data_IF_696085163654
#
_entry.id   IF_696085163654
#
_cell.length_a   1.000
_cell.length_b   1.000
_cell.length_c   1.000
_cell.angle_alpha   90.00
_cell.angle_beta   90.00
_cell.angle_gamma   90.00
#
_symmetry.space_group_name_H-M   'P 1'
#
loop_
_entity.id
_entity.type
_entity.pdbx_description
1 polymer ?
#
# COMPACT_ATOMS: atom_id res chain seq x y z
N UNK A 1 -24.73 29.23 2.56
CA UNK A 1 -23.96 29.43 1.34
C UNK A 1 -23.08 28.03 0.60
N UNK A 2 -23.59 27.76 -0.79
CA UNK A 2 -23.33 26.03 -1.54
C UNK A 2 -22.12 26.05 -0.42
N UNK A 3 -21.38 25.19 -0.23
CA UNK A 3 -20.62 23.91 -0.18
C UNK A 3 -19.60 23.57 -1.33
N UNK A 4 -18.44 24.22 -1.52
CA UNK A 4 -17.31 23.97 -2.63
C UNK A 4 -17.80 22.07 -2.92
N UNK A 5 -17.54 21.48 -3.64
CA UNK A 5 -17.68 20.06 -4.07
C UNK A 5 -16.98 19.55 -5.32
N UNK A 6 -16.08 20.58 -5.44
CA UNK A 6 -15.28 20.26 -6.69
C UNK A 6 -14.13 21.71 -6.65
N UNK A 7 -13.23 21.13 -7.23
CA UNK A 7 -11.62 21.89 -7.46
C UNK A 7 -11.85 23.42 -7.46
N UNK A 8 -12.80 23.10 -8.92
CA UNK A 8 -13.55 24.72 -9.38
C UNK A 8 -14.17 25.43 -8.60
N UNK A 9 -15.02 24.88 -8.43
CA UNK A 9 -15.90 26.21 -6.86
C UNK A 9 -15.54 26.36 -5.66
N UNK A 10 -13.81 25.29 -5.21
CA UNK A 10 -12.84 25.80 -4.14
C UNK A 10 -12.14 27.10 -4.09
N UNK A 11 -11.99 27.16 -5.81
CA UNK A 11 -11.14 27.95 -6.35
C UNK A 11 -11.49 29.02 -6.28
N UNK A 12 -12.89 29.31 -6.86
CA UNK A 12 -13.51 30.22 -6.56
C UNK A 12 -13.95 30.32 -5.04
N UNK A 13 -14.26 30.07 -4.09
CA UNK A 13 -14.41 30.22 -3.03
C UNK A 13 -13.47 30.83 -2.16
N UNK A 14 -12.12 30.42 -2.19
CA UNK A 14 -10.45 30.96 -2.00
C UNK A 14 -10.78 32.47 -2.80
N UNK A 15 -10.81 32.77 -3.91
CA UNK A 15 -10.73 34.22 -5.00
C UNK A 15 -11.64 34.86 -3.88
N UNK A 16 -12.71 34.51 -4.05
CA UNK A 16 -13.81 35.13 -2.81
C UNK A 16 -13.40 35.56 -1.89
N UNK A 17 -13.03 35.04 -1.00
CA UNK A 17 -12.49 35.43 0.52
C UNK A 17 -11.43 36.34 0.06
N UNK A 18 -10.33 36.56 -0.83
CA UNK A 18 -9.09 37.36 -0.74
C UNK A 18 -10.03 38.69 -1.67
N UNK A 19 -10.97 38.58 -2.13
CA UNK A 19 -11.72 39.65 -2.33
C UNK A 19 -12.02 39.85 -4.47
N UNK A 20 -11.89 39.01 -4.45
CA UNK A 20 -12.09 38.83 -6.22
C UNK A 20 -13.81 38.82 -5.79
N UNK A 21 -14.24 38.89 -7.25
CA UNK A 21 -13.52 40.57 -8.26
C UNK A 21 -13.45 41.70 -7.97
N UNK A 22 -13.25 42.13 -6.99
CA UNK A 22 -13.51 43.38 -6.56
C UNK A 22 -11.99 43.78 -6.32
N UNK A 23 -11.38 43.27 -5.87
CA UNK A 23 -9.62 43.20 -6.22
C UNK A 23 -9.04 42.68 -7.08
N UNK A 24 -7.86 43.13 -8.12
CA UNK A 24 -7.11 42.17 -8.96
C UNK A 24 -5.98 41.13 -8.11
N UNK A 25 -6.30 40.06 -8.15
CA UNK A 25 -5.23 39.52 -7.75
C UNK A 25 -4.21 38.93 -8.01
N UNK A 26 -2.91 39.36 -8.44
CA UNK A 26 -1.86 39.28 -9.00
C UNK A 26 -1.22 37.96 -8.88
N UNK A 27 -1.66 36.83 -8.92
CA UNK A 27 -1.67 35.47 -9.18
C UNK A 27 -2.48 35.05 -10.49
N UNK A 28 -1.36 34.02 -10.75
CA UNK A 28 -1.61 32.81 -12.10
C UNK A 28 -2.86 31.99 -11.87
N UNK A 29 -3.65 31.50 -12.81
CA UNK A 29 -4.15 30.17 -12.52
C UNK A 29 -3.16 29.13 -12.59
N UNK A 30 -2.25 28.97 -12.53
CA UNK A 30 -1.79 27.79 -12.39
C UNK A 30 -1.06 28.05 -11.03
N UNK A 31 -0.62 29.16 -10.27
CA UNK A 31 0.35 29.20 -9.09
C UNK A 31 -0.98 28.90 -8.45
N UNK A 32 -2.30 29.63 -8.42
CA UNK A 32 -3.56 28.89 -7.74
C UNK A 32 -3.68 27.79 -7.60
N UNK A 33 -3.22 26.59 -8.70
CA UNK A 33 -3.72 25.30 -8.39
C UNK A 33 -2.43 24.65 -7.82
N UNK A 34 -1.19 25.50 -7.89
CA UNK A 34 -0.32 24.80 -6.94
C UNK A 34 -0.94 25.18 -5.91
N UNK A 35 -0.97 25.85 -4.79
CA UNK A 35 -1.18 25.97 -3.61
C UNK A 35 -2.53 25.39 -3.31
N UNK A 36 -3.71 25.03 -4.39
CA UNK A 36 -4.91 23.88 -3.84
C UNK A 36 -3.94 22.63 -4.04
N UNK A 37 -2.99 22.22 -4.65
CA UNK A 37 -2.34 21.14 -4.43
C UNK A 37 -1.35 20.46 -3.32
N UNK A 38 -0.65 21.78 -2.94
CA UNK A 38 0.02 21.96 -1.59
C UNK A 38 -0.84 21.62 -0.42
N UNK A 39 -1.85 22.42 -0.30
CA UNK A 39 -2.86 22.43 0.71
C UNK A 39 -4.03 20.94 1.03
N UNK A 40 -3.98 20.83 -0.08
CA UNK A 40 -4.62 19.41 -0.28
C UNK A 40 -3.66 18.21 0.42
N UNK A 41 -2.29 18.50 -0.24
CA UNK A 41 -1.47 17.34 0.36
C UNK A 41 -1.05 17.63 2.36
N UNK A 42 -1.14 18.74 2.37
CA UNK A 42 -0.44 18.82 4.01
C UNK A 42 -2.03 18.21 4.32
N UNK A 43 -2.91 18.63 3.96
CA UNK A 43 -4.32 18.12 4.61
C UNK A 43 -4.59 16.51 4.67
N UNK A 44 -4.24 15.49 3.71
CA UNK A 44 -4.05 14.19 3.71
C UNK A 44 -2.93 13.48 4.62
N UNK A 45 -1.99 14.51 4.79
CA UNK A 45 -0.80 13.94 5.78
C UNK A 45 -1.22 14.17 7.08
N UNK A 46 -1.76 15.52 7.78
CA UNK A 46 -1.97 15.66 8.53
C UNK A 46 -3.31 15.13 9.58
N UNK A 47 -4.38 15.54 8.49
CA UNK A 47 -5.81 15.78 9.18
C UNK A 47 -6.20 14.18 9.13
N UNK A 48 -7.11 13.78 10.24
CA UNK A 48 -7.66 12.80 10.68
C UNK A 48 -9.04 11.99 9.77
N UNK A 49 -9.65 13.47 9.57
CA UNK A 49 -10.31 13.54 8.70
C UNK A 49 -10.45 13.34 7.04
N UNK A 50 -9.28 13.34 6.78
CA UNK A 50 -8.60 13.01 5.14
C UNK A 50 -8.39 11.30 4.97
N UNK A 51 -8.21 10.52 5.99
CA UNK A 51 -7.82 9.62 6.15
C UNK A 51 -9.13 8.24 6.74
N UNK A 52 -9.22 7.03 6.19
CA UNK A 52 -9.72 6.22 6.77
C UNK A 52 -9.31 4.95 7.13
N UNK A 53 -9.81 4.39 8.01
CA UNK A 53 -9.21 3.17 8.65
C UNK A 53 -10.14 2.31 7.58
N UNK A 54 -9.35 1.02 6.62
CA UNK A 54 -9.75 0.31 5.86
C UNK A 54 -9.26 -0.86 6.15
N UNK A 55 -9.89 -2.38 5.63
CA UNK A 55 -9.08 -3.59 5.48
C UNK A 55 -9.41 -4.37 4.31
N UNK A 56 -7.45 -3.50 4.06
CA UNK A 56 -7.27 -4.27 2.77
C UNK A 56 -6.49 -5.76 2.21
N UNK A 57 -7.59 -6.21 1.27
CA UNK A 57 -7.51 -7.70 1.24
C UNK A 57 -6.70 -7.81 -0.19
N UNK A 58 -5.57 -8.32 0.24
CA UNK A 58 -4.53 -8.69 -0.66
C UNK A 58 -4.48 -10.04 -0.96
N UNK A 59 -4.27 -10.90 -2.21
CA UNK A 59 -3.92 -12.28 -2.24
C UNK A 59 -2.98 -12.25 -2.92
N UNK A 60 -1.94 -13.39 -2.18
CA UNK A 60 -0.81 -13.49 -2.67
C UNK A 60 -0.56 -14.61 -4.09
N UNK A 61 -0.20 -12.92 -5.49
CA UNK A 61 0.07 -13.75 -6.65
C UNK A 61 1.27 -14.59 -6.40
N UNK A 62 1.15 -15.89 -6.96
CA UNK A 62 2.88 -16.56 -7.65
C UNK A 62 3.32 -15.81 -9.22
N UNK A 63 4.57 -16.09 -9.27
CA UNK A 63 5.37 -15.54 -10.89
C UNK A 63 4.23 -16.33 -11.91
N UNK A 64 4.24 -15.74 -12.71
CA UNK A 64 3.02 -15.47 -14.06
C UNK A 64 4.36 -15.56 -15.08
N UNK A 65 4.32 -16.77 -15.64
CA UNK A 65 4.81 -16.87 -17.46
C UNK A 65 3.53 -17.39 -18.56
N UNK A 66 3.70 -16.18 -19.46
CA UNK A 66 2.59 -16.00 -20.10
C UNK A 66 2.90 -16.89 -21.37
N UNK A 67 2.74 -18.04 -22.01
CA UNK A 67 2.75 -18.84 -23.49
C UNK A 67 2.18 -18.05 -24.29
N UNK A 68 3.16 -18.34 -25.71
CA UNK A 68 2.45 -18.04 -26.92
C UNK A 68 1.21 -18.94 -27.38
N UNK A 69 1.08 -20.32 -26.56
CA UNK A 69 0.39 -20.80 -27.35
C UNK A 69 -0.29 -22.30 -26.43
N UNK A 70 -1.01 -23.03 -26.05
CA UNK A 70 -1.33 -24.11 -25.66
C UNK A 70 -0.29 -24.98 -25.51
N UNK A 71 0.13 -25.75 -24.39
CA UNK A 71 1.20 -26.17 -24.55
C UNK A 71 0.62 -27.70 -24.80
N UNK A 72 1.81 -28.75 -25.66
CA UNK A 72 1.94 -29.79 -25.51
C UNK A 72 1.38 -30.98 -25.25
N UNK A 73 1.04 -30.76 -23.78
CA UNK A 73 0.27 -31.45 -22.73
C UNK A 73 0.17 -30.75 -21.37
N UNK A 74 -0.51 -31.13 -20.48
CA UNK A 74 -0.80 -30.45 -19.14
C UNK A 74 0.12 -30.25 -17.99
N UNK A 75 1.06 -29.60 -17.72
CA UNK A 75 1.74 -29.19 -16.68
C UNK A 75 1.33 -29.67 -15.53
N UNK A 76 1.76 -31.04 -14.60
CA UNK A 76 1.48 -31.02 -13.42
C UNK A 76 1.45 -30.01 -12.22
N UNK A 77 1.00 -29.66 -11.26
CA UNK A 77 1.23 -28.87 -10.55
C UNK A 77 2.57 -29.45 -9.53
N UNK A 78 2.97 -28.64 -8.81
CA UNK A 78 4.44 -29.33 -8.05
C UNK A 78 5.36 -30.07 -9.04
N UNK A 79 5.32 -29.65 -10.54
CA UNK A 79 6.18 -30.40 -11.22
C UNK A 79 7.71 -29.39 -11.33
N UNK A 80 8.75 -29.45 -11.79
CA UNK A 80 9.81 -28.41 -12.33
C UNK A 80 9.51 -28.58 -13.90
N UNK A 81 9.89 -27.08 -14.04
CA UNK A 81 9.65 -26.91 -15.54
C UNK A 81 11.19 -25.93 -15.48
N UNK A 82 11.67 -26.49 -16.88
CA UNK A 82 13.21 -26.14 -17.30
C UNK A 82 13.26 -25.28 -18.69
N UNK A 83 13.91 -24.14 -18.79
CA UNK A 83 13.80 -23.16 -19.85
C UNK A 83 14.98 -23.67 -20.52
N UNK A 84 14.56 -23.46 -22.12
CA UNK A 84 15.93 -24.19 -22.97
C UNK A 84 17.31 -22.83 -23.16
N UNK A 85 16.76 -21.92 -23.17
CA UNK A 85 17.81 -20.59 -22.97
C UNK A 85 18.39 -19.76 -22.23
N UNK A 86 17.39 -19.84 -21.25
CA UNK A 86 17.97 -19.53 -19.40
C UNK A 86 18.14 -20.26 -18.39
N UNK A 87 18.23 -21.40 -19.34
CA UNK A 87 18.39 -22.54 -17.90
C UNK A 87 17.45 -22.09 -16.49
N UNK A 88 16.60 -21.71 -16.82
CA UNK A 88 15.91 -20.92 -15.17
C UNK A 88 14.99 -22.03 -14.94
N UNK A 89 15.15 -23.31 -13.63
CA UNK A 89 14.14 -23.98 -13.28
C UNK A 89 13.13 -23.22 -11.93
N UNK A 90 11.55 -23.76 -12.32
CA UNK A 90 10.84 -23.10 -11.79
C UNK A 90 10.14 -24.42 -11.37
N UNK A 91 9.16 -24.51 -10.00
CA UNK A 91 8.29 -25.53 -9.72
C UNK A 91 6.95 -25.15 -10.46
N UNK A 92 5.95 -25.66 -10.81
CA UNK A 92 4.98 -25.27 -11.42
C UNK A 92 4.09 -25.27 -10.24
N UNK A 93 3.02 -24.36 -10.28
CA UNK A 93 1.51 -24.36 -9.51
C UNK A 93 0.27 -24.45 -10.23
N UNK A 94 -0.11 -23.62 -11.36
CA UNK A 94 -0.66 -24.21 -12.12
C UNK A 94 -1.14 -23.41 -13.13
N UNK A 95 -1.55 -24.31 -13.87
CA UNK A 95 -1.32 -23.84 -15.81
C UNK A 95 -2.79 -23.27 -16.08
N UNK A 96 -3.32 -22.09 -16.14
CA UNK A 96 -4.49 -21.37 -16.42
C UNK A 96 -4.46 -21.42 -18.06
N UNK A 97 -5.35 -21.92 -18.37
CA UNK A 97 -5.90 -22.09 -20.26
C UNK A 97 -6.64 -21.18 -20.49
N UNK A 98 -7.62 -20.31 -19.76
CA UNK A 98 -8.04 -19.17 -20.16
C UNK A 98 -6.99 -18.24 -20.73
N UNK A 99 -6.33 -18.36 -20.25
CA UNK A 99 -5.11 -16.96 -20.66
C UNK A 99 -3.48 -17.39 -20.97
N UNK A 100 -3.50 -18.65 -21.10
CA UNK A 100 -2.42 -19.49 -21.91
C UNK A 100 -1.26 -18.88 -20.53
N UNK A 101 -1.70 -18.59 -19.19
CA UNK A 101 -0.83 -18.50 -17.99
C UNK A 101 -0.37 -19.44 -17.40
N UNK A 102 1.16 -19.75 -17.25
CA UNK A 102 1.67 -20.52 -16.58
C UNK A 102 1.60 -20.08 -15.18
N UNK A 103 1.76 -20.47 -14.18
CA UNK A 103 1.70 -20.12 -12.55
C UNK A 103 2.43 -20.63 -12.11
N UNK A 104 3.82 -20.31 -11.49
CA UNK A 104 5.35 -21.05 -11.22
C UNK A 104 5.83 -20.34 -9.84
N UNK A 105 6.30 -20.90 -9.33
CA UNK A 105 7.17 -20.28 -7.50
C UNK A 105 8.93 -21.52 -7.77
N UNK A 106 9.47 -20.34 -6.85
CA UNK A 106 11.12 -20.77 -6.57
C UNK A 106 11.46 -21.23 -7.87
N UNK A 107 11.96 -19.74 -8.66
CA UNK A 107 12.65 -19.77 -9.41
C UNK A 107 14.47 -19.88 -9.14
N UNK A 108 15.07 -20.77 -9.67
CA UNK A 108 16.40 -21.28 -9.44
C UNK A 108 16.95 -21.43 -11.06
N UNK A 109 18.24 -20.75 -10.36
CA UNK A 109 19.32 -20.66 -11.84
C UNK A 109 20.31 -21.20 -11.94
N UNK A 110 20.82 -21.81 -12.71
CA UNK A 110 21.95 -22.99 -12.51
C UNK A 110 23.40 -21.65 -12.55
N UNK A 111 24.29 -22.13 -11.36
CA UNK A 111 25.19 -20.91 -11.09
C UNK A 111 26.49 -21.76 -10.46
N UNK A 112 27.52 -21.66 -10.54
CA UNK A 112 28.65 -22.16 -10.32
C UNK A 112 29.32 -23.37 -11.56
N UNK A 113 30.70 -23.56 -11.66
CA UNK A 113 31.05 -24.42 -12.89
C UNK A 113 30.85 -25.85 -12.67
N UNK A 114 30.11 -26.20 -11.93
CA UNK A 114 29.38 -27.53 -11.70
C UNK A 114 27.95 -27.32 -12.68
N UNK A 115 27.68 -28.47 -13.28
CA UNK A 115 26.79 -28.23 -14.33
C UNK A 115 25.29 -28.42 -13.99
N UNK A 116 25.17 -29.00 -12.38
CA UNK A 116 24.17 -29.44 -11.90
C UNK A 116 23.43 -28.72 -10.83
N UNK A 117 23.95 -27.59 -10.38
CA UNK A 117 23.46 -27.03 -9.01
C UNK A 117 22.97 -25.49 -9.28
N UNK A 118 21.86 -25.91 -8.73
CA UNK A 118 20.54 -24.37 -8.76
C UNK A 118 20.69 -23.85 -7.60
N UNK A 119 20.61 -22.62 -7.68
CA UNK A 119 20.52 -21.39 -7.11
C UNK A 119 18.78 -20.66 -6.72
N UNK A 120 18.34 -20.49 -6.20
CA UNK A 120 17.29 -19.61 -5.95
C UNK A 120 17.74 -18.15 -6.41
N UNK A 121 16.62 -17.69 -7.89
CA UNK A 121 17.25 -16.46 -8.46
C UNK A 121 15.82 -15.85 -8.93
N UNK A 122 15.56 -14.76 -8.64
CA UNK A 122 13.99 -13.77 -8.81
C UNK A 122 14.57 -12.70 -9.77
N UNK A 123 15.94 -12.46 -10.30
CA UNK A 123 16.49 -11.62 -11.08
C UNK A 123 16.73 -12.26 -12.45
N UNK A 124 17.11 -13.17 -12.56
CA UNK A 124 17.05 -14.22 -13.77
C UNK A 124 16.13 -14.82 -13.91
N UNK A 125 14.76 -14.51 -15.21
CA UNK A 125 13.49 -14.87 -15.44
C UNK A 125 13.77 -15.76 -16.70
N UNK A 126 12.69 -16.17 -16.65
CA UNK A 126 12.85 -17.25 -18.61
C UNK A 126 12.80 -16.15 -19.44
N UNK A 127 13.36 -16.58 -20.67
CA UNK A 127 13.54 -15.05 -21.53
C UNK A 127 12.82 -15.69 -22.22
N UNK A 128 12.06 -14.14 -23.32
CA UNK A 128 11.22 -14.30 -24.29
C UNK A 128 11.09 -14.90 -25.65
N UNK A 129 10.03 -15.89 -26.22
CA UNK A 129 10.67 -16.38 -27.17
C UNK A 129 11.43 -17.90 -26.56
N UNK A 130 11.26 -18.58 -25.56
CA UNK A 130 11.89 -19.91 -25.26
C UNK A 130 11.25 -20.75 -25.26
N UNK A 131 11.41 -22.32 -25.33
CA UNK A 131 11.14 -23.75 -25.05
C UNK A 131 10.84 -23.77 -23.59
N UNK A 132 9.78 -24.24 -22.64
CA UNK A 132 9.84 -24.28 -21.61
C UNK A 132 9.79 -26.36 -21.69
N UNK A 133 10.02 -26.84 -20.83
CA UNK A 133 10.01 -28.09 -20.78
C UNK A 133 9.92 -28.89 -19.25
N UNK A 134 8.90 -29.58 -19.16
CA UNK A 134 8.59 -30.07 -18.04
C UNK A 134 9.13 -31.59 -17.51
N UNK A 135 9.47 -31.49 -16.47
CA UNK A 135 10.45 -33.11 -16.01
C UNK A 135 9.77 -33.97 -16.10
N UNK A 136 8.40 -34.28 -15.69
CA UNK A 136 7.44 -35.43 -15.02
C UNK A 136 6.28 -35.71 -16.23
N UNK A 137 6.03 -34.34 -16.84
CA UNK A 137 5.13 -34.43 -18.18
C UNK A 137 5.75 -34.75 -19.38
N UNK A 138 7.20 -34.25 -19.48
CA UNK A 138 7.44 -34.12 -20.79
C UNK A 138 6.60 -33.05 -21.84
N UNK A 139 6.08 -32.29 -21.03
CA UNK A 139 5.06 -31.07 -22.05
C UNK A 139 6.15 -30.11 -22.17
N UNK A 140 5.70 -29.09 -23.65
CA UNK A 140 6.55 -28.21 -23.55
C UNK A 140 5.62 -27.02 -24.22
N UNK A 141 6.35 -26.12 -23.94
CA UNK A 141 5.68 -24.94 -24.57
C UNK A 141 6.77 -23.61 -24.91
N UNK A 142 5.75 -22.85 -25.28
CA UNK A 142 6.66 -21.62 -25.65
C UNK A 142 6.49 -20.56 -25.24
N UNK A 143 7.22 -19.84 -24.49
CA UNK A 143 7.13 -18.39 -23.70
C UNK A 143 6.80 -17.12 -24.53
N UNK A 144 6.21 -16.51 -24.31
CA UNK A 144 5.31 -15.31 -25.15
C UNK A 144 6.31 -14.21 -25.66
N UNK A 145 6.57 -13.85 -27.54
CA UNK A 145 7.40 -13.81 -27.65
C UNK A 145 7.64 -11.94 -27.43
N UNK A 146 6.52 -11.49 -26.34
CA UNK A 146 6.83 -9.85 -26.14
C UNK A 146 6.47 -9.67 -24.75
N UNK A 147 5.64 -10.55 -24.06
CA UNK A 147 5.69 -10.42 -22.54
C UNK A 147 6.45 -11.28 -21.80
N UNK A 148 7.40 -10.20 -21.35
CA UNK A 148 8.53 -10.59 -20.21
C UNK A 148 7.52 -11.15 -19.04
N UNK A 149 8.25 -12.59 -18.38
CA UNK A 149 7.51 -13.21 -16.87
C UNK A 149 7.39 -11.90 -16.13
N UNK A 150 6.52 -11.96 -14.69
CA UNK A 150 6.32 -11.00 -13.96
C UNK A 150 6.01 -12.19 -13.04
N UNK A 151 7.23 -11.52 -11.74
CA UNK A 151 7.71 -12.51 -10.73
C UNK A 151 6.55 -11.92 -9.96
N UNK A 152 5.98 -13.00 -8.88
CA UNK A 152 4.37 -12.95 -8.26
C UNK A 152 5.10 -12.71 -6.71
N UNK A 153 4.25 -11.80 -5.48
CA UNK A 153 4.41 -11.63 -4.11
C UNK A 153 5.17 -12.87 -3.72
N UNK A 154 4.73 -13.94 -3.86
CA UNK A 154 4.86 -14.92 -3.39
C UNK A 154 7.18 -15.06 -3.32
N UNK A 155 7.48 -14.96 -4.52
CA UNK A 155 8.66 -14.91 -4.78
C UNK A 155 9.64 -13.49 -4.83
N UNK A 156 8.68 -12.73 -4.71
CA UNK A 156 9.35 -11.07 -4.32
C UNK A 156 9.36 -11.02 -2.47
N UNK A 157 8.47 -12.10 -1.95
CA UNK A 157 8.41 -11.77 -0.63
C UNK A 157 8.16 -10.01 -0.03
N UNK A 158 7.54 -9.58 -0.85
CA UNK A 158 6.79 -8.75 -0.17
C UNK A 158 5.61 -8.24 -1.29
N UNK A 159 4.60 -7.62 -0.56
CA UNK A 159 3.36 -7.27 -1.34
C UNK A 159 3.70 -5.66 -1.99
N UNK A 160 3.35 -5.47 -3.06
CA UNK A 160 3.49 -3.75 -3.42
C UNK A 160 1.91 -3.06 -3.42
N UNK A 161 1.74 -2.31 -2.15
CA UNK A 161 0.84 -1.61 -1.69
C UNK A 161 0.74 -0.09 -2.57
N UNK A 162 -0.38 0.19 -2.95
CA UNK A 162 -1.31 1.45 -3.30
C UNK A 162 -0.52 2.84 -2.38
N UNK A 163 0.09 3.43 -3.41
CA UNK A 163 0.70 4.96 -2.46
C UNK A 163 -0.59 5.79 -1.93
N UNK A 164 -1.61 5.54 -2.37
CA UNK A 164 -3.05 5.94 -1.07
C UNK A 164 -2.80 5.29 0.03
N UNK A 165 -2.06 4.23 0.73
CA UNK A 165 -2.26 3.70 1.94
C UNK A 165 -0.79 4.46 2.72
N UNK A 166 -1.10 5.25 3.63
CA UNK A 166 -0.31 5.91 4.31
C UNK A 166 0.30 5.39 5.33
N UNK A 167 -0.67 4.29 6.50
CA UNK A 167 -0.13 3.59 7.22
C UNK A 167 -0.93 2.00 7.26
N UNK A 168 -0.01 1.09 7.72
CA UNK A 168 -0.30 0.19 8.05
C UNK A 168 -0.23 -0.38 9.11
N UNK A 169 -1.86 -0.47 9.98
CA UNK A 169 -1.61 -0.65 11.71
C UNK A 169 -0.94 -2.08 12.62
N UNK A 170 -1.92 -3.27 11.06
CA UNK A 170 -2.12 -4.41 12.39
C UNK A 170 -2.47 -5.63 10.73
N UNK A 171 -1.91 -6.21 10.72
CA UNK A 171 -2.06 -7.59 9.36
C UNK A 171 -2.79 -8.55 10.83
N UNK A 172 -3.91 -9.24 10.41
CA UNK A 172 -4.87 -10.45 10.83
C UNK A 172 -3.80 -11.49 10.66
N UNK A 173 -3.71 -12.36 12.06
CA UNK A 173 -2.84 -13.48 11.71
C UNK A 173 -3.44 -14.47 10.83
N UNK A 174 -2.66 -15.42 10.68
CA UNK A 174 -2.49 -16.65 9.72
C UNK A 174 -3.02 -17.36 10.84
N UNK A 175 -4.07 -18.01 10.76
CA UNK A 175 -4.59 -18.98 11.87
C UNK A 175 -4.35 -20.13 11.21
N UNK A 176 -3.63 -21.06 11.54
CA UNK A 176 -3.23 -22.23 11.12
C UNK A 176 -4.78 -23.20 10.61
N UNK A 177 -5.07 -23.04 9.49
CA UNK A 177 -6.12 -23.87 8.99
C UNK A 177 -5.97 -24.99 9.58
N UNK A 178 -6.85 -25.76 10.79
CA UNK A 178 -6.25 -26.60 11.44
C UNK A 178 -6.66 -28.21 10.90
N UNK A 179 -7.15 -28.14 10.01
CA UNK A 179 -6.97 -29.22 8.86
C UNK A 179 -5.47 -30.19 8.43
N UNK A 180 -4.30 -29.39 8.88
CA UNK A 180 -3.17 -30.41 9.03
C UNK A 180 -3.86 -31.23 10.05
N UNK A 181 -4.02 -32.16 9.82
CA UNK A 181 -4.70 -33.34 11.39
C UNK A 181 -3.40 -34.43 11.67
N UNK A 182 -2.07 -33.71 12.36
CA UNK A 182 -1.20 -34.59 13.15
C UNK A 182 -1.30 -34.34 14.22
N UNK A 183 -1.71 -35.51 14.54
CA UNK A 183 -2.05 -35.77 15.95
C UNK A 183 -0.67 -36.29 16.90
N UNK A 184 0.01 -35.64 15.85
CA UNK A 184 1.69 -35.56 16.93
C UNK A 184 2.01 -33.87 17.22
N UNK A 185 1.36 -32.65 16.99
CA UNK A 185 1.39 -31.35 17.14
C UNK A 185 1.01 -30.66 18.45
N UNK A 186 2.07 -30.34 18.75
CA UNK A 186 2.24 -29.94 19.97
C UNK A 186 0.72 -29.33 20.71
N UNK A 187 0.45 -28.26 19.81
CA UNK A 187 -0.90 -27.93 19.73
C UNK A 187 -2.38 -28.71 20.27
N UNK A 188 -1.94 -30.36 19.56
CA UNK A 188 -3.11 -30.60 19.64
C UNK A 188 -2.94 -31.90 20.84
N UNK A 189 -1.62 -32.31 21.17
CA UNK A 189 -1.50 -32.64 22.80
C UNK A 189 -1.78 -32.21 23.73
N UNK A 190 -1.49 -30.92 23.82
CA UNK A 190 -1.93 -30.00 25.01
C UNK A 190 -3.51 -29.69 25.13
N UNK A 191 -4.17 -29.49 23.69
CA UNK A 191 -5.62 -29.61 23.71
C UNK A 191 -6.47 -31.03 24.31
N UNK A 192 -5.25 -32.14 23.85
CA UNK A 192 -6.38 -33.19 24.55
C UNK A 192 -6.00 -33.44 26.29
N UNK A 193 -4.71 -33.17 26.31
CA UNK A 193 -4.52 -32.85 28.00
C UNK A 193 -5.20 -32.26 28.69
N UNK A 194 -5.54 -30.75 28.35
CA UNK A 194 -6.22 -30.01 28.80
C UNK A 194 -7.80 -30.49 28.78
N UNK A 195 -8.55 -30.94 27.78
CA UNK A 195 -10.10 -31.75 27.52
C UNK A 195 -10.13 -32.25 28.93
N UNK A 196 -9.57 -33.47 29.30
CA UNK A 196 -9.28 -34.58 30.28
C UNK A 196 -9.25 -33.83 31.19
N UNK A 197 -9.24 -32.67 31.64
CA UNK A 197 -9.67 -31.52 32.79
C UNK A 197 -10.67 -30.66 32.71
N UNK A 198 -11.78 -30.77 31.52
CA UNK A 198 -12.61 -29.76 31.14
C UNK A 198 -14.31 -30.24 31.87
N UNK A 199 -14.05 -31.64 32.61
CA UNK A 199 -15.28 -32.45 33.23
C UNK A 199 -15.63 -32.20 34.62
N UNK A 200 -15.21 -30.40 35.02
CA UNK A 200 -15.70 -30.71 36.03
C UNK A 200 -16.72 -29.27 36.41
N UNK A 201 -16.30 -28.07 36.29
CA UNK A 201 -17.03 -27.00 36.56
C UNK A 201 -16.42 -25.62 35.45
N UNK A 202 -17.61 -24.82 35.27
CA UNK A 202 -17.34 -23.91 34.78
C UNK A 202 -16.24 -22.94 34.87
N UNK A 203 -15.81 -22.82 36.06
CA UNK A 203 -14.52 -21.95 36.40
C UNK A 203 -13.25 -22.53 35.93
N UNK A 204 -13.18 -24.12 35.77
CA UNK A 204 -12.35 -24.61 35.17
C UNK A 204 -12.00 -24.65 33.58
N UNK A 205 -13.23 -24.11 33.37
CA UNK A 205 -13.50 -24.46 31.34
C UNK A 205 -13.22 -22.83 31.59
N UNK A 206 -13.41 -21.78 32.07
CA UNK A 206 -12.80 -20.30 31.42
C UNK A 206 -11.15 -20.56 32.20
N UNK A 207 -10.60 -21.17 32.45
CA UNK A 207 -9.48 -21.02 33.18
C UNK A 207 -8.38 -21.82 32.00
N UNK A 208 -8.89 -22.93 31.54
CA UNK A 208 -8.39 -23.86 30.21
C UNK A 208 -8.81 -22.63 28.82
N UNK A 209 -9.41 -22.29 29.02
CA UNK A 209 -9.78 -21.62 27.60
C UNK A 209 -8.74 -20.63 27.65
N UNK A 210 -8.71 -19.59 29.09
CA UNK A 210 -7.48 -18.46 28.68
C UNK A 210 -6.39 -19.28 29.07
N UNK A 211 -5.97 -20.48 28.91
CA UNK A 211 -4.65 -21.20 28.91
C UNK A 211 -4.20 -21.74 27.28
N UNK A 212 -5.68 -21.79 26.76
CA UNK A 212 -5.64 -22.52 25.68
C UNK A 212 -5.11 -21.21 24.62
N UNK A 213 -6.05 -19.80 24.57
CA UNK A 213 -5.27 -18.66 24.13
C UNK A 213 -4.23 -17.85 23.81
N UNK A 214 -3.59 -18.62 25.52
CA UNK A 214 -2.31 -18.05 25.66
C UNK A 214 -1.48 -19.01 24.78
N UNK A 215 -1.38 -19.95 25.22
CA UNK A 215 -0.90 -21.18 24.56
C UNK A 215 -0.79 -21.04 23.01
N UNK A 216 -2.02 -20.89 22.24
CA UNK A 216 -2.18 -20.26 20.67
C UNK A 216 -1.07 -18.68 20.87
N UNK A 217 -1.43 -17.95 21.05
CA UNK A 217 -0.54 -16.71 21.25
C UNK A 217 0.96 -16.87 21.05
N UNK A 218 0.97 -17.73 21.72
CA UNK A 218 2.67 -18.44 22.30
C UNK A 218 3.46 -19.16 21.28
N UNK A 219 2.62 -20.05 20.55
CA UNK A 219 2.93 -20.79 19.65
C UNK A 219 2.47 -20.57 18.31
N UNK A 220 1.44 -19.61 17.68
CA UNK A 220 1.67 -19.11 16.71
C UNK A 220 2.25 -17.31 16.24
N UNK A 221 2.46 -16.84 17.36
CA UNK A 221 2.77 -15.61 17.28
C UNK A 221 2.09 -14.63 16.64
N UNK A 222 2.11 -13.44 16.38
CA UNK A 222 1.23 -13.08 15.52
C UNK A 222 3.02 -12.30 14.20
N UNK A 223 2.13 -12.18 13.16
CA UNK A 223 3.08 -11.64 11.86
C UNK A 223 3.76 -10.63 12.10
N UNK A 224 4.89 -9.89 12.22
CA UNK A 224 5.38 -8.79 12.18
C UNK A 224 5.75 -8.26 10.67
N UNK A 225 5.84 -6.77 10.46
CA UNK A 225 5.68 -6.22 9.26
C UNK A 225 6.40 -5.01 8.89
N UNK A 226 7.11 -4.76 8.10
CA UNK A 226 7.91 -3.53 7.95
C UNK A 226 7.61 -3.08 6.74
N UNK A 227 6.78 -1.53 6.99
CA UNK A 227 6.39 -0.74 5.70
C UNK A 227 6.75 0.76 6.12
N UNK A 228 7.25 1.15 4.36
CA UNK A 228 7.17 2.56 4.22
C UNK A 228 6.51 2.78 3.15
N UNK A 229 6.33 4.09 3.30
CA UNK A 229 5.00 4.63 2.25
C UNK A 229 5.86 5.26 0.92
N UNK A 230 7.05 5.00 1.36
CA UNK A 230 7.97 5.64 0.45
C UNK A 230 8.58 4.71 -0.22
N UNK A 231 8.65 3.30 -0.06
CA UNK A 231 8.61 1.91 -0.60
C UNK A 231 7.94 1.02 -1.37
N UNK A 232 6.46 1.53 -1.03
CA UNK A 232 5.23 1.18 -1.40
C UNK A 232 5.07 -0.67 -1.75
N UNK A 233 5.67 -0.83 -0.82
CA UNK A 233 6.02 -2.32 -0.19
C UNK A 233 5.79 -2.82 1.26
N UNK A 234 4.99 -3.62 1.35
CA UNK A 234 5.18 -4.57 2.47
C UNK A 234 5.25 -5.73 2.39
N UNK A 235 7.04 -5.48 3.52
CA UNK A 235 7.58 -6.86 4.18
C UNK A 235 7.08 -7.51 4.96
N UNK A 236 6.72 -8.99 4.74
CA UNK A 236 5.74 -9.66 6.00
C UNK A 236 6.99 -10.39 6.73
N UNK A 237 7.42 -10.63 7.74
CA UNK A 237 8.48 -11.31 8.44
C UNK A 237 7.58 -13.06 8.53
N UNK A 238 7.73 -13.54 7.57
CA UNK A 238 7.08 -14.62 7.57
C UNK A 238 7.78 -15.69 6.63
N UNK A 239 7.33 -16.73 7.25
CA UNK A 239 8.23 -17.96 6.18
C UNK A 239 6.89 -18.22 5.08
N UNK A 240 7.45 -17.56 4.28
CA UNK A 240 6.77 -18.05 2.58
C UNK A 240 6.90 -19.36 2.33
N UNK A 241 5.85 -19.95 1.77
CA UNK A 241 5.95 -21.24 1.15
C UNK A 241 5.24 -22.50 2.73
N UNK A 242 5.75 -21.75 4.27
CA UNK A 242 5.41 -22.91 5.36
C UNK A 242 4.04 -22.22 5.85
N UNK A 243 4.16 -20.78 6.25
CA UNK A 243 2.91 -20.05 6.80
C UNK A 243 2.19 -19.04 5.89
N UNK A 244 2.46 -18.89 4.77
CA UNK A 244 1.44 -18.40 3.41
C UNK A 244 2.02 -19.32 1.93
N UNK A 245 0.86 -19.51 1.37
CA UNK A 245 0.53 -19.62 0.14
C UNK A 245 0.35 -19.33 -1.18
N UNK A 246 0.13 -19.63 -2.31
CA UNK A 246 0.25 -18.83 -3.66
C UNK A 246 -1.49 -18.96 -2.98
N UNK A 247 -2.10 -18.42 -3.78
CA UNK A 247 -3.54 -18.07 -3.65
C UNK A 247 -4.22 -17.68 -2.26
N UNK A 248 -3.29 -17.56 -1.25
CA UNK A 248 -3.84 -17.26 0.01
C UNK A 248 -4.03 -15.86 0.22
N UNK A 249 -4.94 -15.59 1.09
CA UNK A 249 -5.17 -14.42 1.73
C UNK A 249 -4.85 -13.60 2.77
N UNK A 250 -4.63 -12.54 2.27
CA UNK A 250 -3.67 -11.23 3.74
C UNK A 250 -4.86 -10.51 3.70
N UNK A 251 -5.01 -9.83 5.10
CA UNK A 251 -5.67 -9.23 5.29
C UNK A 251 -4.93 -8.40 6.24
N UNK A 252 -5.01 -6.94 6.05
CA UNK A 252 -4.16 -5.95 6.48
C UNK A 252 -5.29 -4.33 6.80
N UNK A 253 -4.82 -4.31 7.95
CA UNK A 253 -5.67 -2.73 8.44
C UNK A 253 -5.02 -1.87 8.17
N UNK A 254 -5.48 -1.11 7.35
CA UNK A 254 -4.24 0.37 6.71
C UNK A 254 -5.33 1.22 7.13
N UNK A 255 -4.72 2.66 6.99
CA UNK A 255 -5.30 3.81 6.96
C UNK A 255 -4.92 4.45 5.61
N UNK A 256 -6.02 4.44 4.75
CA UNK A 256 -6.11 5.18 3.40
C UNK A 256 -6.38 6.53 3.18
N UNK A 257 -5.53 7.28 2.20
CA UNK A 257 -6.58 8.48 1.85
C UNK A 257 -7.66 8.60 1.06
N UNK A 258 -8.38 9.84 1.41
CA UNK A 258 -9.63 9.55 1.20
C UNK A 258 -9.27 10.65 0.15
N UNK A 259 -9.85 10.01 -0.83
CA UNK A 259 -9.69 10.42 -2.56
C UNK A 259 -10.84 11.85 -2.90
N UNK A 260 -10.33 12.76 -3.26
CA UNK A 260 -11.34 14.08 -3.34
C UNK A 260 -12.39 13.96 -4.94
N UNK A 261 -11.78 13.59 -5.69
CA UNK A 261 -12.65 13.17 -6.63
C UNK A 261 -14.30 12.36 -6.26
N UNK A 262 -13.84 11.51 -5.84
CA UNK A 262 -14.62 10.42 -5.02
C UNK A 262 -16.30 11.17 -3.81
N UNK A 263 -14.73 11.46 -3.08
CA UNK A 263 -15.76 12.25 -1.92
C UNK A 263 -15.46 13.91 -1.58
N UNK A 264 -16.71 14.06 -2.47
CA UNK A 264 -16.30 15.91 -2.78
C UNK A 264 -16.68 16.54 -1.41
N UNK A 265 -17.23 16.08 0.31
CA UNK A 265 -17.38 16.51 1.22
C UNK A 265 -15.96 17.17 1.82
N UNK A 266 -14.87 16.71 1.14
CA UNK A 266 -13.73 17.23 1.87
C UNK A 266 -13.37 18.44 1.31
N UNK A 267 -13.69 18.96 -0.02
CA UNK A 267 -12.97 20.49 0.13
C UNK A 267 -14.51 21.21 0.56
N UNK A 268 -15.47 20.93 1.35
CA UNK A 268 -16.36 21.68 2.30
C UNK A 268 -15.74 21.95 3.85
N UNK A 269 -14.20 20.97 4.07
CA UNK A 269 -13.11 21.15 5.44
C UNK A 269 -12.96 22.44 5.53
N UNK A 270 -13.58 23.03 6.74
CA UNK A 270 -12.80 24.05 7.22
C UNK A 270 -11.20 24.49 7.16
N UNK A 271 -10.45 23.99 7.76
CA UNK A 271 -9.01 23.69 7.46
C UNK A 271 -9.13 24.19 6.02
N UNK A 272 -9.15 23.09 5.24
CA UNK A 272 -8.57 23.23 4.18
C UNK A 272 -8.84 24.00 3.80
N UNK A 273 -10.40 25.01 3.46
CA UNK A 273 -10.53 26.20 3.11
C UNK A 273 -9.45 27.12 3.40
N UNK A 274 -9.25 27.30 5.31
CA UNK A 274 -8.53 28.70 5.55
C UNK A 274 -7.14 28.09 5.33
N UNK A 275 -6.90 27.07 4.83
CA UNK A 275 -5.00 26.97 5.19
C UNK A 275 -4.78 27.34 3.31
N UNK A 276 -5.83 26.98 2.53
CA UNK A 276 -6.02 27.49 1.03
C UNK A 276 -5.60 29.14 0.65
N UNK A 277 -6.38 29.55 1.22
CA UNK A 277 -6.78 31.25 1.19
C UNK A 277 -5.66 31.75 1.84
N UNK A 278 -4.95 30.97 3.39
CA UNK A 278 -3.44 31.81 3.27
C UNK A 278 -2.62 31.67 2.44
N UNK A 279 -2.36 30.28 1.79
CA UNK A 279 -1.49 30.50 1.19
C UNK A 279 -1.57 30.78 -0.36
N UNK A 280 -3.00 30.95 -1.07
CA UNK A 280 -3.07 32.31 -1.99
C UNK A 280 -2.59 33.28 -1.30
N UNK A 281 -3.07 33.75 -0.32
CA UNK A 281 -2.77 35.51 0.65
C UNK A 281 -0.66 35.52 0.22
N UNK A 282 -0.68 34.46 0.33
CA UNK A 282 1.14 34.48 0.76
C UNK A 282 1.50 34.29 -0.84
N UNK A 283 1.11 33.93 -1.42
CA UNK A 283 1.45 33.56 -3.30
C UNK A 283 1.21 35.06 -3.73
N UNK A 284 -0.01 35.62 -3.37
CA UNK A 284 -0.51 37.14 -3.71
C UNK A 284 0.90 38.39 -3.26
N UNK A 285 1.04 38.09 -2.19
CA UNK A 285 2.27 39.20 -1.32
C UNK A 285 3.63 38.93 -2.07
N UNK A 286 3.83 37.79 -2.75
CA UNK A 286 5.06 37.14 -3.00
C UNK A 286 5.36 38.21 -4.48
N UNK A 287 4.24 37.77 -5.25
CA UNK A 287 3.98 38.84 -6.44
C UNK A 287 4.07 39.98 -5.90
N UNK A 288 3.52 40.70 -5.39
CA UNK A 288 3.20 42.42 -5.17
C UNK A 288 5.06 43.01 -4.30
N UNK A 289 5.03 41.95 -3.79
CA UNK A 289 6.78 42.46 -3.15
C UNK A 289 7.80 42.40 -4.42
N UNK A 290 7.67 41.87 -5.64
CA UNK A 290 8.53 42.15 -6.75
C UNK A 290 8.07 43.74 -7.41
N UNK A 291 6.68 44.12 -7.08
CA UNK A 291 6.74 45.34 -7.72
C UNK A 291 6.96 46.42 -6.48
N UNK A 292 7.29 46.42 -5.08
CA UNK A 292 7.63 46.96 -4.26
C UNK A 292 8.79 48.08 -4.89
N UNK A 293 8.34 49.21 -4.71
CA UNK A 293 9.02 50.76 -4.90
C UNK A 293 8.64 51.03 -6.50
N UNK A 294 7.90 50.24 -7.40
CA UNK A 294 6.78 51.07 -8.57
C UNK A 294 5.84 52.19 -8.05
N UNK A 295 5.88 53.25 -8.24
CA UNK A 295 4.89 54.24 -7.51
C UNK A 295 4.16 54.21 -9.09
N UNK A 296 2.88 53.89 -8.76
CA UNK A 296 1.49 53.52 -9.71
C UNK A 296 1.25 55.19 -9.89
N UNK A 297 0.71 55.19 -10.92
CA UNK A 297 0.31 56.64 -11.24
C UNK A 297 -1.17 57.16 -10.38
N UNK A 298 -1.04 57.94 -9.05
CA UNK A 298 -1.58 57.91 -8.02
C UNK A 298 -1.17 58.32 -6.46
N UNK A 299 0.02 57.92 -6.54
CA UNK A 299 0.71 58.10 -5.02
C UNK A 299 0.06 56.82 -3.99
N UNK A 300 -0.20 55.72 -4.17
CA UNK A 300 -1.11 54.29 -3.38
C UNK A 300 0.63 53.54 -3.71
N UNK A 301 1.18 53.74 -2.58
CA UNK A 301 2.07 52.35 -2.71
C UNK A 301 1.81 51.28 -2.11
N UNK A 302 1.93 49.99 -3.03
CA UNK A 302 1.30 48.28 -2.95
C UNK A 302 2.42 48.18 -1.59
N UNK A 303 1.60 48.12 -0.54
CA UNK A 303 1.90 47.33 0.37
C UNK A 303 2.17 45.77 0.60
N UNK A 304 2.97 45.09 -0.67
CA UNK A 304 3.25 43.69 -0.44
C UNK A 304 3.72 43.20 0.65
N UNK A 305 4.71 43.88 1.28
CA UNK A 305 5.53 43.39 2.61
C UNK A 305 4.47 42.79 3.44
N UNK A 306 3.58 43.97 3.89
CA UNK A 306 2.50 43.58 4.99
C UNK A 306 1.88 42.62 4.47
N UNK A 307 1.67 42.34 3.46
CA UNK A 307 0.63 41.29 3.57
C UNK A 307 0.87 39.75 3.07
N UNK A 308 2.60 40.16 2.82
CA UNK A 308 3.24 38.57 3.05
C UNK A 308 3.59 38.15 4.19
N UNK A 309 3.87 39.50 5.49
CA UNK A 309 3.83 38.67 6.87
C UNK A 309 2.81 38.23 7.29
N UNK A 310 1.49 39.29 7.40
CA UNK A 310 0.75 38.78 7.68
C UNK A 310 -0.04 37.26 7.20
N UNK A 311 0.23 36.81 6.00
CA UNK A 311 -0.19 35.26 5.96
C UNK A 311 1.04 34.55 6.31
N UNK A 312 1.70 34.87 6.06
CA UNK A 312 3.18 33.99 7.13
C UNK A 312 2.24 33.43 8.12
N UNK A 313 1.61 35.08 9.43
CA UNK A 313 1.78 34.14 10.50
C UNK A 313 0.18 33.76 10.54
N UNK A 314 -0.80 33.87 9.81
CA UNK A 314 -1.79 33.22 9.46
C UNK A 314 -1.59 31.85 9.31
N UNK A 315 -0.70 31.62 8.37
CA UNK A 315 -0.07 29.90 8.11
C UNK A 315 0.25 29.17 9.57
N UNK A 316 1.20 29.94 10.17
CA UNK A 316 1.76 29.32 11.45
C UNK A 316 0.95 29.29 12.08
N UNK A 317 -0.05 30.13 12.43
CA UNK A 317 -1.15 29.74 13.37
C UNK A 317 -2.50 28.45 12.99
N UNK A 318 -2.52 28.50 11.72
CA UNK A 318 -3.06 27.28 11.10
C UNK A 318 -2.63 26.24 11.66
N UNK A 319 -1.33 25.65 11.23
CA UNK A 319 -0.21 24.92 11.05
C UNK A 319 -0.33 24.58 12.92
N UNK A 320 -0.50 25.56 13.65
CA UNK A 320 -0.20 24.88 14.99
C UNK A 320 -1.23 24.55 15.49
N UNK A 321 -2.82 24.95 15.38
CA UNK A 321 -4.17 24.79 15.59
C UNK A 321 -4.05 23.31 14.78
N UNK A 322 -3.76 22.81 13.54
CA UNK A 322 -3.62 21.50 13.33
C UNK A 322 -2.90 20.72 14.19
N UNK A 323 -1.87 20.96 13.99
CA UNK A 323 -1.15 19.39 14.89
C UNK A 323 -1.99 19.60 16.36
N UNK A 324 -2.99 20.34 17.10
CA UNK A 324 -2.58 20.36 18.62
C UNK A 324 -4.26 19.42 18.04
N UNK A 325 -4.99 19.89 17.73
CA UNK A 325 -6.75 19.65 17.15
C UNK A 325 -6.90 18.39 16.44
N UNK A 326 -5.93 18.28 15.17
CA UNK A 326 -6.41 17.12 14.48
C UNK A 326 -5.60 16.14 13.76
N UNK A 327 -4.40 16.56 14.41
CA UNK A 327 -3.07 15.37 14.37
C UNK A 327 -3.37 14.09 15.24
N UNK A 328 -4.12 12.62 14.67
CA UNK A 328 -4.07 11.48 14.90
C UNK A 328 -2.51 11.50 16.03
N UNK A 329 -3.63 10.82 17.02
CA UNK A 329 -2.38 11.07 18.27
C UNK A 329 -1.04 10.01 17.60
N UNK A 330 0.15 10.43 17.77
CA UNK A 330 1.07 9.84 17.42
C UNK A 330 1.03 8.04 18.09
N UNK A 331 0.56 7.31 17.58
CA UNK A 331 0.52 6.17 18.31
C UNK A 331 1.40 5.52 18.31
N UNK A 332 2.34 5.91 19.62
CA UNK A 332 3.52 5.51 20.14
C UNK A 332 3.25 4.27 20.92
N UNK A 333 3.27 2.99 20.03
CA UNK A 333 3.36 1.97 20.67
C UNK A 333 3.13 1.49 22.22
N UNK A 334 2.12 1.66 22.48
CA UNK A 334 1.58 1.22 24.04
C UNK A 334 1.48 -0.20 23.49
N UNK A 335 2.42 -1.47 23.31
CA UNK A 335 1.98 -2.77 23.08
C UNK A 335 3.13 -3.28 24.68
#
# INVERSE_FOLDING_TARGET
>A
MTQPTTRSTFKDYCKRKLGWPVVELNIDDDQVEDCIDDSLQFFQEYHFDATENTFLKHQISGSTLKLAGAPTGTFTAGEKITGGTSEVQATVHEYHSANTTLRYKNPEVKSGGDGNTYYANTTTTFSTGETITGDSSSATATTHASTATAIGDFDNKYISIAEAIIGVRRIIPFYDNSRSNSMFSSKYQFALQEMHQLGGQLVNYQMAQERLMMLNEMFTGTPMFRYNRHQDKLFLDISWGADAGIDDWIVVECDKIIDPATYADIWSDMFLKRYNTALMKKQWGQNLTKFEGMQLPGGVTMNGRQLYDDATTELETIQTEMSLRYELPVDHLIG
#
